data_IF_559162637867
#
_entry.id   IF_559162637867
#
_cell.length_a   1.000
_cell.length_b   1.000
_cell.length_c   1.000
_cell.angle_alpha   90.00
_cell.angle_beta   90.00
_cell.angle_gamma   90.00
#
_symmetry.space_group_name_H-M   'P 1'
#
loop_
_entity.id
_entity.type
_entity.pdbx_description
1 polymer ?
#
# COMPACT_ATOMS: atom_id res chain seq x y z
N UNK A 1 1.86 13.05 11.67
CA UNK A 1 1.38 14.06 10.67
C UNK A 1 2.04 13.37 9.05
N UNK A 2 1.90 13.27 8.25
CA UNK A 2 2.05 12.57 7.11
C UNK A 2 2.67 14.66 6.05
N UNK A 3 3.55 14.41 5.83
CA UNK A 3 4.63 15.45 4.82
C UNK A 3 4.30 15.39 3.36
N UNK A 4 4.71 16.94 2.83
CA UNK A 4 4.53 16.06 1.31
C UNK A 4 6.33 16.30 0.86
N UNK A 5 6.46 15.43 0.14
CA UNK A 5 7.77 15.34 -0.55
C UNK A 5 8.15 15.26 -1.73
N UNK A 6 7.36 14.52 -2.75
CA UNK A 6 7.41 14.16 -3.86
C UNK A 6 6.84 15.82 -5.07
N UNK A 7 6.04 16.73 -3.91
CA UNK A 7 5.74 17.41 -5.06
C UNK A 7 6.63 18.76 -3.94
N UNK A 8 7.44 18.86 -3.24
CA UNK A 8 8.29 19.81 -2.99
C UNK A 8 8.81 20.60 -3.66
N UNK A 9 8.93 20.46 -4.76
CA UNK A 9 9.97 21.70 -5.72
C UNK A 9 8.40 22.51 -6.12
N UNK A 10 7.17 21.98 -6.04
CA UNK A 10 5.85 22.58 -6.79
C UNK A 10 5.46 23.81 -5.58
N UNK A 11 5.61 22.72 -4.42
CA UNK A 11 5.03 23.68 -3.11
C UNK A 11 6.34 24.68 -2.93
N UNK A 12 7.65 24.45 -2.83
CA UNK A 12 8.31 25.87 -2.76
C UNK A 12 8.18 26.63 -3.71
N UNK A 13 8.15 26.34 -4.84
CA UNK A 13 7.80 27.39 -5.91
C UNK A 13 6.63 28.54 -5.43
N UNK A 14 5.01 27.84 -5.39
CA UNK A 14 4.48 28.48 -4.84
C UNK A 14 4.07 29.38 -3.86
N UNK A 15 4.85 28.65 -2.88
CA UNK A 15 5.71 29.97 -1.00
C UNK A 15 6.28 31.13 -1.78
N UNK A 16 7.02 31.00 -2.98
CA UNK A 16 8.07 31.82 -3.32
C UNK A 16 7.18 32.83 -3.91
N UNK A 17 6.01 32.46 -4.94
CA UNK A 17 4.78 33.42 -5.62
C UNK A 17 4.44 34.46 -4.24
N UNK A 18 3.89 33.69 -3.53
CA UNK A 18 3.12 34.09 -2.19
C UNK A 18 3.85 35.17 -1.04
N UNK A 19 4.99 34.68 -1.09
CA UNK A 19 5.84 35.83 -0.68
C UNK A 19 6.50 37.04 -1.58
N UNK A 20 6.18 36.73 -2.73
CA UNK A 20 6.45 38.04 -3.78
C UNK A 20 5.44 38.85 -3.64
N UNK A 21 4.41 38.22 -3.64
CA UNK A 21 3.15 38.69 -3.73
C UNK A 21 2.62 40.05 -2.56
N UNK A 22 3.27 39.11 -1.55
CA UNK A 22 2.59 39.62 -0.38
C UNK A 22 3.87 40.81 0.06
N UNK A 23 5.34 40.65 -0.33
CA UNK A 23 5.96 41.75 -0.53
C UNK A 23 5.62 42.69 -1.34
N UNK A 24 5.01 42.78 -2.41
CA UNK A 24 4.85 43.89 -3.45
C UNK A 24 3.66 44.41 -2.76
N UNK A 25 2.46 43.89 -1.95
CA UNK A 25 1.26 44.74 -1.64
C UNK A 25 1.56 44.98 0.02
N UNK A 26 2.42 44.60 0.61
CA UNK A 26 2.87 45.27 1.42
C UNK A 26 2.52 44.42 2.50
N UNK A 27 1.40 43.02 2.52
CA UNK A 27 1.08 42.29 3.50
C UNK A 27 2.67 41.82 4.46
N UNK A 28 2.61 41.95 5.55
CA UNK A 28 3.53 41.73 6.62
C UNK A 28 3.51 40.15 7.27
N UNK A 29 2.46 39.25 6.59
CA UNK A 29 2.27 37.67 7.04
C UNK A 29 2.95 37.03 6.38
N UNK A 30 3.94 36.49 7.10
CA UNK A 30 4.81 35.31 6.82
C UNK A 30 4.21 33.34 6.76
N UNK A 31 4.99 32.94 5.95
CA UNK A 31 4.47 31.96 6.13
C UNK A 31 5.17 30.86 7.05
N UNK A 32 4.63 29.95 7.82
CA UNK A 32 4.57 29.32 8.37
C UNK A 32 6.25 28.22 7.93
N UNK A 33 6.88 27.86 8.89
CA UNK A 33 7.74 27.18 8.04
C UNK A 33 7.36 25.49 7.45
N UNK A 34 7.92 24.91 6.92
CA UNK A 34 7.64 23.04 5.91
C UNK A 34 7.90 22.53 7.32
N UNK A 35 6.92 21.49 7.63
CA UNK A 35 7.40 20.53 8.63
C UNK A 35 8.19 19.31 8.37
N UNK A 36 9.25 19.19 9.40
CA UNK A 36 10.53 18.43 8.61
C UNK A 36 9.47 16.90 9.34
N UNK A 37 10.58 15.88 8.48
CA UNK A 37 9.92 14.17 8.26
C UNK A 37 10.59 13.81 9.61
N UNK A 38 10.44 13.13 10.52
CA UNK A 38 11.18 12.33 11.46
C UNK A 38 11.59 11.56 11.00
N UNK A 39 10.78 10.33 10.24
CA UNK A 39 11.46 9.35 9.48
C UNK A 39 11.11 8.94 7.96
N UNK A 40 11.27 8.25 6.92
CA UNK A 40 11.25 8.49 5.37
C UNK A 40 10.74 6.99 5.02
N UNK A 41 9.61 6.63 4.63
CA UNK A 41 9.40 5.39 3.91
C UNK A 41 9.52 5.39 2.72
N UNK A 42 10.58 4.63 2.34
CA UNK A 42 10.71 3.86 0.76
C UNK A 42 10.52 2.22 0.74
N UNK A 43 10.50 2.12 -0.97
CA UNK A 43 10.05 0.77 -1.51
C UNK A 43 9.59 0.93 -2.45
N UNK A 44 9.20 -0.33 -2.62
CA UNK A 44 8.69 -0.48 -4.43
C UNK A 44 8.71 -2.48 -4.52
N UNK A 45 7.80 -2.91 -5.48
CA UNK A 45 8.00 -3.68 -6.23
C UNK A 45 9.69 -4.60 -6.29
N UNK A 46 9.26 -5.58 -5.13
CA UNK A 46 11.05 -6.18 -5.91
C UNK A 46 10.92 -7.70 -6.41
N UNK A 47 10.02 -8.37 -6.75
CA UNK A 47 9.65 -9.69 -7.22
C UNK A 47 7.88 -9.11 -8.13
N UNK A 48 8.28 -9.94 -8.99
CA UNK A 48 6.39 -10.35 -9.95
C UNK A 48 6.59 -11.52 -10.47
N UNK A 49 6.07 -12.21 -10.48
CA UNK A 49 5.75 -13.66 -11.09
C UNK A 49 4.01 -13.71 -11.58
N UNK A 50 3.59 -14.58 -13.15
CA UNK A 50 2.76 -14.34 -13.49
C UNK A 50 2.54 -16.09 -14.06
N UNK A 51 2.07 -16.81 -13.65
CA UNK A 51 1.91 -17.87 -14.33
C UNK A 51 0.50 -18.77 -14.44
N UNK A 52 0.40 -19.02 -15.51
CA UNK A 52 -0.77 -19.69 -15.98
C UNK A 52 -0.83 -21.71 -15.59
N UNK A 53 -1.89 -21.81 -14.83
CA UNK A 53 -1.99 -23.32 -14.60
C UNK A 53 -3.48 -24.06 -14.78
N UNK A 54 -3.31 -25.12 -15.02
CA UNK A 54 -4.72 -26.01 -15.22
C UNK A 54 -4.64 -27.35 -13.90
N UNK A 55 -6.02 -27.22 -13.26
CA UNK A 55 -6.24 -27.94 -12.25
C UNK A 55 -5.34 -27.87 -11.08
N UNK A 56 -5.35 -28.24 -10.06
CA UNK A 56 -4.95 -28.21 -8.51
C UNK A 56 -5.77 -27.50 -7.59
N UNK A 57 -5.04 -27.19 -6.42
CA UNK A 57 -5.84 -26.63 -5.33
C UNK A 57 -6.22 -25.28 -6.28
N UNK A 58 -5.74 -24.78 -7.06
CA UNK A 58 -5.82 -23.00 -7.29
C UNK A 58 -7.37 -23.30 -8.13
N UNK A 59 -7.25 -24.37 -9.15
CA UNK A 59 -8.36 -24.62 -9.51
C UNK A 59 -9.61 -25.04 -8.67
N UNK A 60 -9.46 -25.94 -7.51
CA UNK A 60 -10.81 -26.24 -6.85
C UNK A 60 -11.15 -25.17 -5.93
N UNK A 61 -9.86 -24.13 -5.60
CA UNK A 61 -10.55 -22.87 -4.76
C UNK A 61 -10.81 -21.69 -5.48
N UNK A 62 -10.80 -21.79 -6.71
CA UNK A 62 -11.84 -21.06 -7.65
C UNK A 62 -13.51 -21.39 -8.17
N UNK A 63 -13.35 -22.58 -7.61
CA UNK A 63 -14.43 -23.25 -8.11
C UNK A 63 -14.34 -23.61 -9.49
N UNK A 64 -13.40 -23.62 -10.28
CA UNK A 64 -13.30 -24.37 -11.50
C UNK A 64 -13.00 -25.50 -11.73
N UNK A 65 -13.35 -26.24 -12.71
CA UNK A 65 -13.03 -27.56 -13.54
C UNK A 65 -11.38 -28.13 -13.44
N UNK A 66 -11.21 -29.40 -13.27
CA UNK A 66 -9.47 -29.92 -13.49
C UNK A 66 -8.71 -29.60 -15.35
N UNK A 67 -9.96 -29.28 -15.85
CA UNK A 67 -9.47 -28.97 -17.40
C UNK A 67 -9.05 -27.31 -17.20
N UNK A 68 -9.67 -26.58 -16.60
CA UNK A 68 -10.08 -24.87 -17.26
C UNK A 68 -8.53 -24.61 -16.14
N UNK A 69 -8.16 -23.25 -17.13
CA UNK A 69 -6.98 -22.56 -16.83
C UNK A 69 -7.31 -21.34 -15.42
N UNK A 70 -6.57 -21.47 -15.10
CA UNK A 70 -6.14 -20.17 -13.68
C UNK A 70 -4.82 -19.62 -13.79
N UNK A 71 -5.06 -18.63 -13.35
CA UNK A 71 -3.61 -17.13 -13.78
C UNK A 71 -2.85 -17.45 -11.94
N UNK A 72 -1.76 -17.10 -11.31
CA UNK A 72 -1.43 -17.03 -10.68
C UNK A 72 -0.53 -15.81 -10.50
N UNK A 73 -0.74 -14.80 -9.75
CA UNK A 73 -0.50 -13.86 -10.21
C UNK A 73 0.43 -13.34 -8.73
N UNK A 74 2.03 -13.29 -8.32
CA UNK A 74 2.85 -13.16 -7.33
C UNK A 74 3.19 -12.49 -7.18
N UNK A 75 3.37 -11.29 -6.33
CA UNK A 75 3.49 -10.10 -6.13
C UNK A 75 4.32 -9.47 -4.73
N UNK A 76 5.80 -9.56 -4.54
CA UNK A 76 6.32 -9.10 -3.45
C UNK A 76 6.88 -7.95 -3.25
N UNK A 77 7.03 -7.23 -2.01
CA UNK A 77 6.94 -6.03 -2.10
C UNK A 77 8.04 -5.54 -0.80
N UNK A 78 9.22 -4.41 -1.54
CA UNK A 78 9.92 -4.33 0.24
C UNK A 78 9.96 -3.07 0.48
N UNK A 79 9.37 -2.79 1.80
CA UNK A 79 9.46 -1.42 2.69
C UNK A 79 10.58 -0.96 3.75
N UNK A 80 11.06 -0.05 3.57
CA UNK A 80 12.31 0.27 4.62
C UNK A 80 11.63 1.74 5.25
N UNK A 81 12.09 1.82 6.58
CA UNK A 81 11.83 2.75 6.85
C UNK A 81 13.10 3.76 7.90
N UNK A 82 13.23 4.75 7.23
CA UNK A 82 14.79 5.33 7.34
C UNK A 82 14.34 6.98 8.79
N UNK A 83 15.46 6.74 8.92
CA UNK A 83 15.61 8.25 10.39
C UNK A 83 16.21 8.85 9.42
N UNK A 84 15.63 10.38 9.35
CA UNK A 84 15.65 11.28 8.57
C UNK A 84 17.19 11.92 9.34
N UNK A 85 16.94 11.71 10.56
CA UNK A 85 18.19 12.37 11.39
C UNK A 85 19.81 11.70 11.07
N UNK A 86 19.62 10.25 10.90
CA UNK A 86 20.97 9.71 11.20
C UNK A 86 21.19 8.81 9.86
N UNK A 87 20.09 8.91 8.99
CA UNK A 87 20.09 7.85 7.83
C UNK A 87 20.25 6.42 8.28
N UNK A 88 19.64 5.84 9.25
CA UNK A 88 19.91 4.42 9.72
C UNK A 88 18.99 4.35 9.22
N UNK A 89 18.42 2.98 8.35
CA UNK A 89 17.38 2.00 8.46
C UNK A 89 16.87 1.60 9.63
N UNK A 90 15.65 2.24 10.18
CA UNK A 90 15.25 1.55 11.92
C UNK A 90 14.47 -0.04 11.41
N UNK A 91 13.63 0.14 9.89
CA UNK A 91 12.97 -1.46 9.67
C UNK A 91 13.12 -1.77 8.68
N UNK A 92 12.86 -2.77 7.96
CA UNK A 92 12.63 -2.88 6.68
C UNK A 92 12.15 -4.53 6.45
N UNK A 93 11.17 -4.30 5.98
CA UNK A 93 9.92 -5.78 5.82
C UNK A 93 10.12 -6.06 4.34
N UNK A 94 9.46 -7.41 3.70
CA UNK A 94 9.55 -7.99 2.78
C UNK A 94 8.04 -8.57 2.29
N UNK A 95 7.41 -8.14 2.18
CA UNK A 95 5.91 -8.88 2.03
C UNK A 95 5.37 -9.40 0.94
N UNK A 96 4.87 -10.98 0.66
CA UNK A 96 4.48 -11.19 -0.52
C UNK A 96 2.94 -11.42 -0.07
N UNK A 97 2.49 -11.35 -1.70
CA UNK A 97 1.38 -11.74 -2.12
C UNK A 97 0.97 -12.52 -3.01
N UNK A 98 0.17 -13.54 -2.95
CA UNK A 98 -0.30 -14.30 -4.48
C UNK A 98 -1.90 -14.28 -4.43
N UNK A 99 -2.44 -14.00 -5.66
CA UNK A 99 -3.65 -13.90 -6.21
C UNK A 99 -3.70 -15.00 -7.63
N UNK A 100 -4.98 -15.90 -7.01
CA UNK A 100 -5.72 -16.42 -8.46
C UNK A 100 -6.58 -16.31 -8.66
N UNK A 101 -6.78 -16.05 -10.13
CA UNK A 101 -7.55 -15.20 -10.85
C UNK A 101 -8.04 -16.63 -12.35
N UNK A 102 -9.32 -16.64 -12.04
CA UNK A 102 -10.04 -16.98 -13.36
C UNK A 102 -10.98 -16.17 -14.11
N UNK A 103 -11.51 -16.68 -15.96
CA UNK A 103 -12.24 -15.97 -16.57
C UNK A 103 -13.47 -16.43 -15.85
N UNK A 104 -14.73 -15.67 -15.60
CA UNK A 104 -15.90 -16.37 -15.58
C UNK A 104 -16.85 -16.22 -16.59
N UNK A 105 -16.28 -15.01 -17.81
CA UNK A 105 -17.21 -14.87 -18.70
C UNK A 105 -16.57 -13.80 -19.56
N UNK A 106 -16.89 -13.41 -20.59
CA UNK A 106 -16.31 -12.79 -21.67
C UNK A 106 -15.42 -11.59 -20.98
N UNK A 107 -16.56 -10.68 -20.17
CA UNK A 107 -15.91 -9.70 -19.64
C UNK A 107 -16.04 -9.23 -17.97
N UNK A 108 -16.02 -10.46 -17.61
CA UNK A 108 -15.85 -10.95 -15.80
C UNK A 108 -14.36 -11.80 -14.99
N UNK A 109 -13.92 -11.40 -14.24
CA UNK A 109 -13.09 -12.46 -13.76
C UNK A 109 -13.30 -12.62 -12.22
N UNK A 110 -12.93 -13.46 -11.93
CA UNK A 110 -12.91 -13.87 -9.90
C UNK A 110 -11.45 -14.06 -9.73
N UNK A 111 -11.13 -12.88 -8.68
CA UNK A 111 -10.02 -13.16 -8.05
C UNK A 111 -10.25 -13.70 -6.45
N UNK A 112 -9.20 -14.34 -5.75
CA UNK A 112 -8.87 -14.71 -4.98
C UNK A 112 -7.62 -14.56 -4.21
N UNK A 113 -7.37 -13.38 -2.97
CA UNK A 113 -6.35 -14.18 -2.22
C UNK A 113 -6.27 -15.21 -1.26
N UNK A 114 -4.61 -15.33 -1.89
CA UNK A 114 -4.11 -16.27 -1.08
C UNK A 114 -3.25 -15.87 0.08
N UNK A 115 -3.74 -15.85 1.41
CA UNK A 115 -2.56 -15.83 2.41
C UNK A 115 -3.43 -14.22 3.75
N UNK A 116 -5.11 -14.82 3.58
CA UNK A 116 -5.47 -14.12 4.27
C UNK A 116 -6.37 -15.18 4.95
N UNK A 117 -6.64 -15.13 6.28
CA UNK A 117 -7.89 -16.59 7.24
C UNK A 117 -8.62 -16.38 6.74
N UNK A 118 -9.48 -15.51 5.62
CA UNK A 118 -10.39 -15.46 5.30
C UNK A 118 -10.27 -15.04 3.76
N UNK A 119 -10.68 -15.84 3.38
CA UNK A 119 -10.68 -16.08 1.35
C UNK A 119 -11.85 -14.88 0.90
N UNK A 120 -10.76 -14.06 0.38
CA UNK A 120 -11.19 -12.73 0.08
C UNK A 120 -11.72 -12.98 -1.46
N UNK A 121 -13.15 -13.23 -2.01
CA UNK A 121 -13.37 -13.28 -3.26
C UNK A 121 -13.95 -12.03 -3.81
N UNK A 122 -13.13 -11.02 -4.79
CA UNK A 122 -13.51 -10.09 -5.61
C UNK A 122 -13.90 -10.69 -7.20
N UNK A 123 -14.83 -9.51 -7.92
CA UNK A 123 -14.92 -9.58 -9.53
C UNK A 123 -14.41 -8.51 -9.78
N UNK A 124 -13.79 -8.23 -11.01
CA UNK A 124 -13.24 -7.80 -12.10
C UNK A 124 -13.75 -7.68 -13.12
N UNK A 125 -13.80 -6.24 -13.87
CA UNK A 125 -14.00 -6.70 -15.54
C UNK A 125 -12.98 -6.75 -16.54
N UNK A 126 -11.21 -6.63 -15.98
CA UNK A 126 -10.28 -6.68 -16.67
C UNK A 126 -9.57 -8.26 -16.23
N UNK A 127 -8.56 -8.78 -17.52
CA UNK A 127 -7.60 -9.44 -17.27
C UNK A 127 -6.39 -8.53 -15.89
N UNK A 128 -6.26 -7.15 -16.39
CA UNK A 128 -5.40 -7.02 -15.77
C UNK A 128 -5.59 -6.43 -14.16
N UNK A 129 -6.42 -6.35 -13.99
CA UNK A 129 -7.05 -6.27 -12.59
C UNK A 129 -6.79 -6.68 -11.62
N UNK A 130 -5.95 -7.97 -12.30
CA UNK A 130 -6.17 -9.05 -11.07
C UNK A 130 -4.47 -8.70 -10.83
N UNK A 131 -3.41 -8.03 -11.57
CA UNK A 131 -2.12 -7.78 -11.33
C UNK A 131 -2.19 -6.47 -10.35
N UNK A 132 -3.25 -5.68 -10.71
CA UNK A 132 -3.35 -4.16 -9.87
C UNK A 132 -3.91 -4.57 -8.81
N UNK A 133 -4.82 -5.39 -8.35
CA UNK A 133 -5.19 -6.08 -7.34
C UNK A 133 -4.31 -6.65 -6.37
N UNK A 134 -3.57 -7.89 -7.21
CA UNK A 134 -2.12 -8.69 -6.14
C UNK A 134 -0.99 -7.34 -5.64
N UNK A 135 -0.86 -5.86 -6.71
CA UNK A 135 0.15 -5.12 -6.07
C UNK A 135 -0.67 -4.54 -5.33
N UNK A 136 -2.09 -3.89 -5.42
CA UNK A 136 -2.29 -2.94 -3.81
C UNK A 136 -2.44 -4.44 -2.99
N UNK A 137 -3.07 -4.88 -2.98
CA UNK A 137 -2.59 -6.36 -1.61
C UNK A 137 -1.46 -6.51 -0.99
N UNK A 138 -0.35 -6.84 -1.76
CA UNK A 138 1.23 -6.98 -1.71
C UNK A 138 1.25 -5.84 -0.83
N UNK A 139 1.39 -4.43 -1.08
CA UNK A 139 1.32 -2.74 -0.58
C UNK A 139 0.53 -2.80 0.57
N UNK A 140 -0.97 -3.11 0.57
CA UNK A 140 -1.36 -3.18 2.09
C UNK A 140 -0.76 -4.18 3.17
N UNK A 141 -0.43 -5.25 2.69
CA UNK A 141 0.44 -5.99 3.86
C UNK A 141 1.59 -5.37 4.12
N UNK A 142 2.60 -5.44 2.89
CA UNK A 142 4.02 -4.67 3.40
C UNK A 142 3.60 -3.26 4.56
N UNK A 143 2.33 -2.55 4.81
CA UNK A 143 2.46 -1.66 5.31
C UNK A 143 1.74 -2.11 6.90
N UNK A 144 0.79 -3.08 6.51
CA UNK A 144 0.19 -3.51 7.91
C UNK A 144 1.69 -4.35 8.67
N UNK A 145 2.25 -5.29 8.09
CA UNK A 145 3.56 -5.74 8.59
C UNK A 145 4.57 -4.85 8.92
N UNK A 146 5.00 -3.68 8.62
CA UNK A 146 5.63 -2.83 8.94
C UNK A 146 5.35 -2.02 10.32
N UNK A 147 4.27 -1.48 10.35
CA UNK A 147 3.40 -1.12 11.17
C UNK A 147 3.36 -1.83 13.16
N UNK A 148 3.35 -3.54 12.50
CA UNK A 148 3.00 -4.08 13.43
C UNK A 148 4.42 -4.48 13.84
N UNK A 149 5.28 -4.97 12.69
CA UNK A 149 7.05 -5.05 13.38
C UNK A 149 7.67 -3.91 13.94
N UNK A 150 7.40 -2.66 13.81
CA UNK A 150 7.60 -1.77 13.89
C UNK A 150 7.01 -1.44 15.38
N UNK A 151 5.89 -1.70 15.91
CA UNK A 151 5.53 -1.64 17.26
C UNK A 151 6.42 -2.79 18.34
N UNK A 152 6.68 -4.12 17.85
CA UNK A 152 7.04 -5.04 18.69
C UNK A 152 8.41 -4.60 18.79
N UNK A 153 9.18 -3.99 17.69
CA UNK A 153 10.43 -3.61 17.72
C UNK A 153 10.69 -2.27 19.11
N UNK A 154 9.72 -2.03 19.43
CA UNK A 154 9.30 -0.39 20.24
C UNK A 154 9.72 0.79 19.47
N UNK A 155 9.60 1.02 18.19
CA UNK A 155 9.54 2.67 17.54
C UNK A 155 8.60 3.18 17.83
N UNK A 156 6.80 2.81 18.04
CA UNK A 156 6.19 3.21 18.36
C UNK A 156 4.81 2.28 18.99
N UNK A 157 4.40 3.05 19.46
CA UNK A 157 2.97 2.28 20.71
C UNK A 157 1.52 2.87 19.54
N UNK A 158 0.87 1.93 19.93
CA UNK A 158 -0.30 2.08 19.38
C UNK A 158 -1.15 2.80 20.30
N UNK A 159 -1.97 4.19 19.51
CA UNK A 159 -2.53 4.65 20.64
C UNK A 159 -3.82 3.87 21.33
N UNK A 160 -4.29 3.66 22.51
CA UNK A 160 -5.45 3.06 22.90
C UNK A 160 -6.73 3.87 22.78
N UNK A 161 -7.50 3.12 21.82
CA UNK A 161 -8.86 4.37 21.56
C UNK A 161 -9.55 4.21 22.29
N UNK A 162 -9.96 5.59 22.48
CA UNK A 162 -11.31 6.21 23.50
C UNK A 162 -12.52 5.38 22.98
N UNK A 163 -13.42 4.93 23.62
CA UNK A 163 -14.55 3.85 23.83
C UNK A 163 -15.52 4.85 22.54
N UNK A 164 -15.71 5.86 22.73
CA UNK A 164 -16.89 6.13 21.56
C UNK A 164 -15.93 5.96 20.30
N UNK A 165 -14.78 5.86 19.77
CA UNK A 165 -14.40 5.06 18.53
C UNK A 165 -14.24 3.59 18.15
N UNK A 166 -14.28 2.74 19.16
CA UNK A 166 -15.41 1.79 19.05
C UNK A 166 -16.28 1.39 18.90
N UNK A 167 -17.44 2.39 19.21
CA UNK A 167 -18.81 2.32 18.40
C UNK A 167 -18.88 2.23 17.16
N UNK A 168 -18.58 3.00 16.50
CA UNK A 168 -18.14 3.18 15.06
C UNK A 168 -17.69 2.47 14.49
N UNK A 169 -16.85 1.77 14.26
CA UNK A 169 -16.18 0.64 14.32
C UNK A 169 -16.75 -0.12 13.92
N UNK A 170 -17.83 -0.81 14.94
CA UNK A 170 -18.67 -1.87 15.13
C UNK A 170 -19.84 -1.71 14.14
N UNK A 171 -20.06 -0.67 13.75
CA UNK A 171 -21.16 -0.30 12.39
C UNK A 171 -20.69 -0.66 11.34
#
# INVERSE_FOLDING_TARGET
TVVERIGLENLIKERQIIRQTRETHGDKDTLKPLLFAGVLVEGGIVGYDSNVHTGGIGARLLGIGPQEEFREDRVSVGLRLISVSTGEVLLAVSSEKTILSTRLSTTVFRFLDMGTKLLEVEAGYTENESVTYAVRKAIDKAIIDMINEGAEQGLWEFKELEDDQKEEIEQ
#
